data_IF_740477831871
#
_entry.id   IF_740477831871
#
_cell.length_a   1.000
_cell.length_b   1.000
_cell.length_c   1.000
_cell.angle_alpha   90.00
_cell.angle_beta   90.00
_cell.angle_gamma   90.00
#
_symmetry.space_group_name_H-M   'P 1'
#
loop_
_entity.id
_entity.type
_entity.pdbx_description
1 polymer ?
#
# COMPACT_ATOMS: atom_id res chain seq x y z
N UNK A 1 -14.62 -24.07 79.21
CA UNK A 1 -13.44 -24.46 78.88
C UNK A 1 -12.98 -25.42 78.29
N UNK A 2 -11.95 -25.14 77.97
CA UNK A 2 -10.87 -26.40 77.77
C UNK A 2 -11.66 -27.47 76.08
N UNK A 3 -10.96 -28.02 75.24
CA UNK A 3 -11.13 -28.46 74.01
C UNK A 3 -11.38 -27.81 72.46
N UNK A 4 -10.23 -27.52 71.69
CA UNK A 4 -9.52 -27.88 71.18
C UNK A 4 -8.75 -27.57 70.44
N UNK A 5 -7.47 -28.56 70.27
CA UNK A 5 -6.01 -27.23 69.34
C UNK A 5 -6.42 -28.36 68.66
N UNK A 6 -5.04 -28.06 67.33
CA UNK A 6 -4.56 -28.74 66.17
C UNK A 6 -5.19 -28.95 64.79
N UNK A 7 -4.86 -28.20 64.42
CA UNK A 7 -4.65 -28.01 62.59
C UNK A 7 -5.56 -27.13 61.99
N UNK A 8 -4.92 -25.66 61.76
CA UNK A 8 -5.13 -25.02 60.53
C UNK A 8 -3.68 -24.33 59.99
N UNK A 9 -2.57 -25.13 59.61
CA UNK A 9 -2.08 -24.36 58.12
C UNK A 9 -2.26 -25.38 57.26
N UNK A 10 -1.92 -25.30 55.59
CA UNK A 10 -2.03 -24.89 54.37
C UNK A 10 -3.41 -25.27 53.89
N UNK A 11 -3.93 -23.98 53.03
CA UNK A 11 -4.48 -24.16 52.14
C UNK A 11 -4.71 -22.44 51.19
N UNK A 12 -3.67 -21.88 51.09
CA UNK A 12 -3.02 -20.60 49.98
C UNK A 12 -2.20 -21.73 49.27
N UNK A 13 -2.58 -22.09 48.19
CA UNK A 13 -1.56 -23.48 47.25
C UNK A 13 -2.65 -23.68 45.86
N UNK A 14 -2.31 -22.50 44.78
CA UNK A 14 -3.04 -23.43 43.55
C UNK A 14 -4.48 -22.46 43.16
N UNK A 15 -4.63 -21.15 43.23
CA UNK A 15 -5.50 -20.68 42.06
C UNK A 15 -4.05 -19.80 41.64
N UNK A 16 -3.28 -20.23 40.93
CA UNK A 16 -1.99 -19.24 39.95
C UNK A 16 -2.24 -19.92 38.56
N UNK A 17 -3.09 -21.01 37.93
CA UNK A 17 -2.95 -21.56 37.22
C UNK A 17 -4.72 -21.65 35.75
N UNK A 18 -5.07 -20.34 35.53
CA UNK A 18 -6.29 -20.20 35.03
C UNK A 18 -6.57 -18.49 34.29
N UNK A 19 -5.33 -18.03 34.21
CA UNK A 19 -5.32 -16.69 33.66
C UNK A 19 -3.96 -16.50 33.00
N UNK A 20 -4.01 -17.33 31.51
CA UNK A 20 -3.14 -17.57 30.81
C UNK A 20 -3.95 -17.15 29.46
N UNK A 21 -3.73 -16.04 29.10
CA UNK A 21 -4.80 -15.11 28.15
C UNK A 21 -5.68 -16.00 27.08
N UNK A 22 -6.74 -15.28 27.21
CA UNK A 22 -7.66 -15.63 26.09
C UNK A 22 -6.76 -14.74 24.64
N UNK A 23 -6.08 -14.37 24.24
CA UNK A 23 -5.60 -13.86 22.84
C UNK A 23 -6.62 -14.22 22.12
N UNK A 24 -6.98 -13.38 21.33
CA UNK A 24 -7.87 -12.91 20.61
C UNK A 24 -7.20 -14.14 18.91
N UNK A 25 -7.96 -15.00 18.83
CA UNK A 25 -7.20 -15.47 17.47
C UNK A 25 -7.50 -15.12 16.27
N UNK A 26 -7.09 -16.10 15.69
CA UNK A 26 -6.84 -15.60 14.03
C UNK A 26 -7.82 -15.33 13.07
N UNK A 27 -8.57 -14.60 12.96
CA UNK A 27 -9.76 -14.80 12.04
C UNK A 27 -9.94 -14.67 10.30
N UNK A 28 -10.42 -15.70 9.65
CA UNK A 28 -10.84 -16.28 8.73
C UNK A 28 -11.33 -15.00 7.82
N UNK A 29 -10.95 -14.54 6.82
CA UNK A 29 -11.75 -13.36 5.76
C UNK A 29 -12.77 -14.31 4.74
N UNK A 30 -13.77 -14.73 4.63
CA UNK A 30 -14.21 -15.70 3.57
C UNK A 30 -14.00 -14.46 2.40
N UNK A 31 -13.94 -15.60 1.16
CA UNK A 31 -13.97 -15.15 -0.03
C UNK A 31 -15.13 -14.52 -0.40
N UNK A 32 -14.83 -13.56 -1.43
CA UNK A 32 -16.04 -12.37 -2.11
C UNK A 32 -16.14 -12.88 -3.37
N UNK A 33 -17.01 -12.70 -4.18
CA UNK A 33 -17.36 -12.59 -5.50
C UNK A 33 -16.97 -11.80 -6.24
N UNK A 34 -16.12 -11.82 -7.24
CA UNK A 34 -15.22 -10.89 -8.10
C UNK A 34 -16.04 -10.87 -9.61
N UNK A 35 -15.93 -9.72 -9.73
CA UNK A 35 -16.33 -9.62 -11.19
C UNK A 35 -15.40 -10.17 -12.39
N UNK A 36 -15.96 -11.08 -13.16
CA UNK A 36 -15.35 -12.23 -13.92
C UNK A 36 -14.91 -11.48 -14.99
N UNK A 37 -14.28 -12.66 -16.33
CA UNK A 37 -14.80 -12.63 -17.86
C UNK A 37 -13.61 -11.43 -18.49
N UNK A 38 -13.53 -10.57 -17.62
CA UNK A 38 -12.70 -9.43 -18.50
C UNK A 38 -11.21 -9.87 -18.80
N UNK A 39 -10.48 -9.52 -20.15
CA UNK A 39 -9.39 -9.88 -21.02
C UNK A 39 -8.34 -8.55 -20.47
N UNK A 40 -6.92 -9.86 -19.83
CA UNK A 40 -6.17 -8.95 -19.32
C UNK A 40 -5.06 -8.21 -19.59
N UNK A 41 -4.76 -8.61 -21.61
CA UNK A 41 -4.31 -7.35 -22.68
C UNK A 41 -4.90 -6.17 -22.46
N UNK A 42 -6.74 -6.05 -22.10
CA UNK A 42 -7.23 -4.93 -22.41
C UNK A 42 -6.76 -4.30 -21.08
N UNK A 43 -6.54 -5.21 -20.01
CA UNK A 43 -6.85 -4.48 -18.63
C UNK A 43 -5.18 -3.53 -19.12
N UNK A 44 -4.31 -4.37 -19.26
CA UNK A 44 -3.01 -3.73 -19.67
C UNK A 44 -3.10 -2.60 -20.73
N UNK A 45 -3.64 -2.62 -21.66
CA UNK A 45 -3.84 -1.10 -21.90
C UNK A 45 -4.60 -0.49 -21.74
N UNK A 46 -5.43 -0.61 -20.90
CA UNK A 46 -5.95 0.83 -19.73
C UNK A 46 -4.92 1.32 -19.10
N UNK A 47 -4.25 -0.03 -18.24
CA UNK A 47 -3.73 0.99 -16.96
C UNK A 47 -2.70 1.64 -17.77
N UNK A 48 -1.95 1.43 -19.04
CA UNK A 48 -0.84 2.47 -19.15
C UNK A 48 -1.40 3.29 -20.22
N UNK A 49 -2.49 3.21 -20.59
CA UNK A 49 -3.09 4.23 -21.80
C UNK A 49 -4.22 4.73 -21.52
N UNK A 50 -4.98 4.35 -20.29
CA UNK A 50 -6.49 4.94 -20.25
C UNK A 50 -6.87 6.24 -19.40
N UNK A 51 -8.08 6.43 -19.56
CA UNK A 51 -8.18 7.55 -18.70
C UNK A 51 -9.27 7.49 -17.59
N UNK A 52 -8.30 6.86 -16.37
CA UNK A 52 -9.51 6.33 -15.28
C UNK A 52 -9.16 7.81 -14.57
N UNK A 53 -8.23 9.18 -14.42
CA UNK A 53 -7.83 9.80 -14.16
C UNK A 53 -8.10 11.00 -14.82
N UNK A 54 -9.52 11.54 -15.35
CA UNK A 54 -9.71 12.43 -16.42
C UNK A 54 -9.06 14.23 -16.67
N UNK A 55 -8.45 14.23 -14.91
CA UNK A 55 -7.69 15.55 -15.03
C UNK A 55 -6.22 15.60 -14.87
N UNK A 56 -5.75 16.67 -15.60
CA UNK A 56 -4.14 16.95 -15.15
C UNK A 56 -3.45 17.88 -15.37
N UNK A 57 -2.30 18.00 -16.00
CA UNK A 57 -1.60 18.99 -16.68
C UNK A 57 -1.71 19.27 -17.87
N UNK A 58 -1.72 20.23 -18.19
CA UNK A 58 -1.58 20.64 -20.36
C UNK A 58 -0.14 19.71 -20.41
N UNK A 59 -0.03 19.73 -21.32
CA UNK A 59 1.16 18.34 -22.41
C UNK A 59 2.42 19.40 -22.58
N UNK A 60 2.50 20.65 -22.85
CA UNK A 60 3.48 21.48 -22.48
C UNK A 60 3.71 22.04 -21.35
N UNK A 61 3.15 21.91 -20.31
CA UNK A 61 3.86 22.07 -19.37
C UNK A 61 4.05 21.30 -18.57
N UNK A 62 3.65 19.97 -18.33
CA UNK A 62 4.11 18.71 -18.12
C UNK A 62 5.60 18.64 -18.27
N UNK A 63 5.64 18.66 -19.96
CA UNK A 63 7.25 18.67 -20.65
C UNK A 63 8.23 19.33 -20.08
N UNK A 64 7.59 20.69 -19.39
CA UNK A 64 8.90 21.46 -18.79
C UNK A 64 9.60 20.84 -17.17
N UNK A 65 8.63 20.70 -16.73
CA UNK A 65 9.08 19.76 -15.61
C UNK A 65 9.27 18.52 -15.40
N UNK A 66 9.21 17.56 -16.58
CA UNK A 66 9.53 16.31 -16.63
C UNK A 66 10.54 16.23 -17.92
N UNK A 67 11.46 16.84 -17.70
CA UNK A 67 12.60 16.73 -18.90
C UNK A 67 13.47 15.46 -18.69
N UNK A 68 13.45 15.29 -18.03
CA UNK A 68 14.37 13.46 -18.14
C UNK A 68 13.53 12.67 -17.56
N UNK A 69 13.62 11.65 -18.04
CA UNK A 69 12.86 10.24 -18.00
C UNK A 69 13.48 8.71 -18.67
N UNK A 70 13.21 7.87 -18.33
CA UNK A 70 13.73 6.46 -19.50
C UNK A 70 12.58 5.93 -19.89
N UNK A 71 12.42 7.00 -21.14
CA UNK A 71 11.17 6.67 -22.03
C UNK A 71 11.43 4.90 -22.12
N UNK A 72 12.57 3.99 -22.18
CA UNK A 72 12.28 2.63 -22.29
C UNK A 72 11.60 1.83 -21.44
N UNK A 73 11.87 2.30 -19.75
CA UNK A 73 11.22 1.38 -19.17
C UNK A 73 9.62 0.87 -19.52
N UNK A 74 8.70 1.91 -20.26
CA UNK A 74 7.71 1.81 -20.82
C UNK A 74 7.26 1.83 -22.47
N UNK A 75 8.06 1.38 -23.13
CA UNK A 75 7.76 1.97 -24.41
C UNK A 75 6.12 2.03 -25.22
N UNK A 76 5.57 3.04 -25.30
CA UNK A 76 4.43 3.58 -25.41
C UNK A 76 4.71 3.89 -26.83
N UNK A 77 2.79 4.05 -27.60
CA UNK A 77 2.78 5.03 -28.70
C UNK A 77 1.78 6.42 -28.81
N UNK A 78 1.67 7.01 -29.85
CA UNK A 78 0.60 7.93 -29.79
C UNK A 78 1.00 9.18 -28.94
N UNK A 79 -0.28 9.48 -28.36
CA UNK A 79 0.14 10.46 -27.08
C UNK A 79 0.96 10.21 -25.78
N UNK A 80 1.11 8.87 -25.54
CA UNK A 80 1.52 8.39 -24.52
C UNK A 80 3.23 8.17 -24.88
N UNK A 81 4.14 8.21 -26.07
CA UNK A 81 4.87 7.99 -26.38
C UNK A 81 6.21 8.44 -26.07
N UNK A 82 6.49 9.27 -25.49
CA UNK A 82 6.94 10.19 -24.99
C UNK A 82 7.01 10.69 -23.17
N UNK A 83 5.97 9.81 -22.61
CA UNK A 83 5.19 10.39 -20.93
C UNK A 83 5.90 9.28 -20.21
N UNK A 84 6.86 9.80 -18.98
CA UNK A 84 7.17 8.63 -17.50
C UNK A 84 6.12 7.43 -17.46
N UNK A 85 5.94 6.24 -17.71
CA UNK A 85 5.42 4.66 -17.49
C UNK A 85 3.87 5.17 -15.77
N UNK A 86 4.73 6.53 -15.52
CA UNK A 86 3.65 6.85 -13.79
C UNK A 86 2.61 7.92 -14.07
N UNK A 87 2.70 7.90 -15.57
CA UNK A 87 1.85 9.27 -16.27
C UNK A 87 1.29 8.49 -17.38
N UNK A 88 -0.12 9.30 -17.33
CA UNK A 88 -0.74 9.09 -18.50
C UNK A 88 -1.02 10.13 -19.67
N UNK A 89 -0.83 10.39 -20.71
CA UNK A 89 -1.75 11.62 -21.56
C UNK A 89 -2.83 11.05 -22.53
N UNK A 90 -3.86 12.18 -22.27
CA UNK A 90 -5.19 11.77 -23.02
C UNK A 90 -5.82 12.95 -23.16
N UNK A 91 -6.85 13.06 -24.01
CA UNK A 91 -7.63 14.60 -24.66
C UNK A 91 -8.79 14.02 -23.86
N UNK A 92 -8.45 15.94 -23.02
CA UNK A 92 -9.49 16.24 -22.36
C UNK A 92 -11.11 16.20 -23.57
N UNK A 93 -12.50 16.93 -22.65
CA UNK A 93 -13.61 16.63 -23.45
C UNK A 93 -13.44 17.85 -24.49
N UNK A 94 -12.69 18.71 -24.32
CA UNK A 94 -12.57 20.14 -25.51
C UNK A 94 -11.17 19.66 -25.93
N UNK A 95 -10.40 18.81 -26.25
CA UNK A 95 -9.47 18.65 -26.66
C UNK A 95 -8.15 18.97 -26.71
N UNK A 96 -8.03 19.35 -25.83
CA UNK A 96 -6.29 19.59 -25.55
C UNK A 96 -6.03 18.58 -24.30
N UNK A 97 -4.69 18.04 -24.60
CA UNK A 97 -3.87 17.48 -24.03
C UNK A 97 -3.76 17.27 -22.77
N UNK A 98 -3.93 16.62 -21.88
CA UNK A 98 -3.58 16.79 -20.44
C UNK A 98 -2.67 15.63 -20.02
N UNK A 99 -1.86 15.36 -19.07
CA UNK A 99 -1.26 14.43 -18.57
C UNK A 99 -1.28 14.20 -16.97
N UNK A 100 -2.04 13.33 -16.59
CA UNK A 100 -2.70 12.95 -15.31
C UNK A 100 -1.54 11.69 -14.80
N UNK A 101 -1.53 11.43 -13.37
CA UNK A 101 -0.81 10.61 -12.64
C UNK A 101 -1.32 9.25 -12.73
N UNK A 102 -0.81 8.47 -12.81
CA UNK A 102 -1.30 6.86 -13.00
C UNK A 102 -1.13 5.96 -12.04
N UNK A 103 -1.22 5.22 -12.35
CA UNK A 103 -1.73 3.96 -11.02
C UNK A 103 0.06 3.58 -10.35
N UNK A 104 0.52 3.61 -11.59
CA UNK A 104 2.19 3.32 -11.45
C UNK A 104 2.86 3.76 -10.75
N UNK A 105 2.37 5.12 -10.64
CA UNK A 105 3.22 6.11 -9.30
C UNK A 105 3.64 4.95 -8.05
N UNK A 106 2.70 4.04 -7.97
CA UNK A 106 2.30 3.81 -6.20
C UNK A 106 2.74 2.37 -6.97
N UNK A 107 2.21 1.54 -7.65
CA UNK A 107 2.21 0.06 -7.99
C UNK A 107 3.35 -0.63 -9.13
N UNK A 108 4.12 0.69 -9.48
CA UNK A 108 5.46 0.09 -9.94
C UNK A 108 6.46 0.94 -9.73
N UNK A 109 7.63 -0.25 -10.22
CA UNK A 109 9.05 0.31 -9.73
C UNK A 109 9.99 -0.32 -10.67
N UNK A 110 11.04 0.32 -10.92
CA UNK A 110 12.45 -0.05 -11.40
C UNK A 110 12.98 -0.45 -10.41
N UNK A 111 13.44 -1.86 -10.79
CA UNK A 111 14.61 -2.63 -10.02
C UNK A 111 15.22 -3.65 -11.23
N UNK A 112 16.94 -3.29 -10.87
CA UNK A 112 17.61 -3.85 -12.08
C UNK A 112 17.95 -3.06 -13.49
N UNK A 113 17.27 -2.04 -13.42
CA UNK A 113 17.19 -1.21 -14.73
C UNK A 113 15.97 -1.44 -15.11
N UNK A 114 14.92 -2.49 -15.20
CA UNK A 114 13.85 -2.56 -15.59
C UNK A 114 12.71 -2.59 -14.95
N UNK A 115 11.65 -1.78 -15.41
CA UNK A 115 10.53 -1.77 -14.49
C UNK A 115 9.43 -3.04 -14.50
N UNK A 116 9.32 -2.98 -12.92
CA UNK A 116 8.46 -4.39 -12.57
C UNK A 116 7.35 -4.20 -12.01
N UNK A 117 6.56 -4.38 -13.24
CA UNK A 117 4.60 -3.97 -12.85
C UNK A 117 4.12 -4.53 -11.67
N UNK A 118 3.46 -3.94 -10.90
CA UNK A 118 2.82 -4.71 -9.71
C UNK A 118 3.47 -4.95 -8.42
N UNK A 119 4.98 -4.24 -8.61
CA UNK A 119 6.28 -3.87 -7.62
C UNK A 119 5.56 -2.57 -7.18
N UNK A 120 5.97 -2.46 -5.20
CA UNK A 120 5.33 -1.44 -5.06
C UNK A 120 6.85 -0.20 -4.53
N UNK A 121 5.92 1.14 -5.00
CA UNK A 121 7.02 2.17 -5.14
C UNK A 121 7.57 2.37 -3.61
N UNK A 122 8.84 2.13 -2.69
CA UNK A 122 9.31 1.99 -2.10
C UNK A 122 10.19 3.81 -2.05
N UNK A 123 10.13 4.41 -3.52
CA UNK A 123 11.20 5.59 -3.60
C UNK A 123 9.91 7.13 -3.81
N UNK A 124 8.90 6.59 -3.48
CA UNK A 124 8.21 8.12 -3.40
C UNK A 124 8.14 8.92 -2.25
N UNK A 125 8.47 9.85 -2.96
CA UNK A 125 8.34 11.30 -1.93
C UNK A 125 7.44 12.16 -2.13
N UNK A 126 6.29 12.15 -0.43
CA UNK A 126 5.57 12.71 0.08
C UNK A 126 6.22 13.41 0.82
N UNK A 127 7.26 14.12 0.90
CA UNK A 127 7.99 15.47 2.01
C UNK A 127 7.91 16.39 1.34
N UNK A 128 7.61 17.72 2.16
CA UNK A 128 7.67 19.32 1.81
C UNK A 128 8.47 19.75 0.81
N UNK A 129 9.51 18.74 0.34
CA UNK A 129 10.67 19.18 -0.74
C UNK A 129 10.65 19.19 -2.42
N UNK A 130 9.58 18.15 -2.43
CA UNK A 130 8.76 17.98 -3.85
C UNK A 130 7.71 17.92 -4.35
N UNK A 131 6.50 18.22 -3.37
CA UNK A 131 4.97 18.41 -3.55
C UNK A 131 4.95 19.61 -4.07
N UNK A 132 4.10 19.30 -5.06
CA UNK A 132 3.53 20.32 -5.65
C UNK A 132 3.26 21.66 -5.05
N UNK A 133 3.55 22.96 -5.17
CA UNK A 133 3.45 23.84 -3.82
C UNK A 133 2.47 24.99 -4.21
N UNK A 134 1.63 25.36 -3.17
CA UNK A 134 0.56 25.98 -3.74
C UNK A 134 0.38 27.69 -4.39
N UNK A 135 1.59 27.94 -3.70
CA UNK A 135 2.32 29.23 -4.67
C UNK A 135 2.49 28.77 -6.26
N UNK A 136 3.38 27.64 -6.76
CA UNK A 136 3.50 27.56 -8.12
C UNK A 136 2.29 27.39 -8.61
N UNK A 137 0.76 26.42 -8.51
CA UNK A 137 -0.04 26.25 -9.07
C UNK A 137 -1.33 27.27 -8.99
N UNK A 138 -0.78 28.60 -7.75
CA UNK A 138 -1.57 30.06 -7.68
C UNK A 138 -0.98 30.20 -9.43
N UNK A 139 0.08 29.99 -9.38
CA UNK A 139 0.56 31.19 -10.51
C UNK A 139 0.56 30.65 -11.55
N UNK A 140 0.92 29.13 -11.49
CA UNK A 140 0.02 28.67 -13.28
C UNK A 140 -1.26 28.68 -13.66
N UNK A 141 -1.81 28.48 -12.47
CA UNK A 141 -3.58 28.44 -12.73
C UNK A 141 -4.28 29.80 -13.15
N UNK A 142 -3.21 31.47 -12.68
CA UNK A 142 -3.48 32.10 -13.03
C UNK A 142 -2.98 32.55 -14.70
N UNK A 143 -2.00 31.85 -15.12
CA UNK A 143 -0.96 31.94 -16.15
C UNK A 143 -1.85 31.35 -17.01
N UNK A 144 -2.66 29.91 -17.25
CA UNK A 144 -3.66 29.21 -17.54
C UNK A 144 -5.11 30.31 -17.96
N UNK A 145 -5.25 30.87 -16.91
CA UNK A 145 -6.76 31.45 -17.00
C UNK A 145 -6.52 32.83 -17.91
N UNK A 146 -5.37 33.17 -17.51
CA UNK A 146 -4.87 34.64 -18.80
C UNK A 146 -4.48 34.40 -20.03
N UNK A 147 -3.76 33.33 -19.90
CA UNK A 147 -2.95 33.11 -21.58
C UNK A 147 -3.37 31.92 -22.53
N UNK A 148 -4.09 31.06 -21.38
CA UNK A 148 -4.56 29.84 -22.28
C UNK A 148 -6.15 29.36 -21.59
N UNK A 149 -6.79 29.50 -21.99
CA UNK A 149 -7.90 29.64 -21.18
C UNK A 149 -8.79 28.16 -21.43
N UNK A 150 -8.35 27.50 -22.80
CA UNK A 150 -9.32 26.52 -22.94
C UNK A 150 -8.13 25.11 -22.52
N UNK A 151 -7.26 25.26 -22.25
CA UNK A 151 -6.12 24.62 -21.05
C UNK A 151 -6.38 24.54 -19.75
N UNK A 152 -6.55 25.96 -19.19
CA UNK A 152 -7.62 26.37 -17.91
C UNK A 152 -8.42 25.37 -17.86
N UNK A 153 -9.02 25.63 -18.63
CA UNK A 153 -10.77 24.64 -18.62
C UNK A 153 -10.39 23.05 -18.60
N UNK A 154 -9.18 22.50 -19.33
CA UNK A 154 -8.99 21.11 -19.05
C UNK A 154 -8.32 20.77 -18.01
N UNK A 155 -7.64 21.67 -17.04
CA UNK A 155 -6.79 21.15 -15.91
C UNK A 155 -7.39 21.74 -14.57
N UNK A 156 -8.80 22.74 -15.03
CA UNK A 156 -9.62 23.18 -13.81
C UNK A 156 -9.77 22.20 -12.25
N UNK A 157 -10.07 21.12 -12.29
CA UNK A 157 -10.72 20.10 -12.02
C UNK A 157 -9.50 19.43 -11.25
N UNK A 158 -8.28 19.65 -12.04
CA UNK A 158 -7.08 18.73 -11.15
C UNK A 158 -6.45 20.19 -10.41
N UNK A 159 -6.21 21.68 -11.29
CA UNK A 159 -5.58 22.04 -10.24
C UNK A 159 -6.34 22.73 -8.95
N UNK A 160 -7.90 23.01 -8.90
CA UNK A 160 -8.30 22.77 -7.86
C UNK A 160 -8.41 21.65 -6.93
N UNK A 161 -8.13 20.41 -6.80
CA UNK A 161 -8.58 19.58 -6.18
C UNK A 161 -6.73 19.37 -5.45
N UNK A 162 -6.01 19.58 -6.43
CA UNK A 162 -4.42 19.38 -5.90
C UNK A 162 -4.06 20.59 -4.81
N UNK A 163 -4.80 21.97 -5.14
CA UNK A 163 -4.45 22.93 -4.31
C UNK A 163 -4.86 22.51 -2.85
N UNK A 164 -6.35 21.91 -2.79
CA UNK A 164 -6.96 21.42 -1.62
C UNK A 164 -6.44 20.55 -0.80
N UNK A 165 -5.83 19.55 -1.62
CA UNK A 165 -5.19 18.11 -0.71
C UNK A 165 -3.45 18.69 -0.92
N UNK A 166 -2.81 19.62 -1.45
CA UNK A 166 -1.43 19.45 -0.86
C UNK A 166 -1.08 19.79 0.00
N UNK A 167 -1.23 20.68 1.05
CA UNK A 167 -0.71 20.91 2.22
C UNK A 167 -0.75 20.04 3.19
N UNK A 168 -1.92 19.42 3.02
CA UNK A 168 -2.22 18.17 3.99
C UNK A 168 -1.66 16.88 3.64
N UNK A 169 -1.31 16.38 2.33
CA UNK A 169 -0.79 15.60 2.17
C UNK A 169 0.65 15.39 1.95
N UNK A 170 1.08 15.08 3.18
CA UNK A 170 2.67 15.42 3.14
C UNK A 170 2.99 14.19 4.58
N UNK A 171 3.92 12.96 3.89
CA UNK A 171 5.33 12.58 4.95
C UNK A 171 6.25 13.51 5.56
N UNK A 172 6.50 12.63 6.52
CA UNK A 172 7.28 12.77 7.70
C UNK A 172 8.68 12.44 6.92
N UNK A 173 8.89 11.50 6.20
CA UNK A 173 10.55 10.42 5.50
C UNK A 173 9.80 10.06 4.16
N UNK A 174 11.03 10.01 3.72
CA UNK A 174 10.72 9.47 2.12
C UNK A 174 10.00 7.88 1.87
N UNK A 175 9.75 7.35 0.88
CA UNK A 175 9.29 6.40 0.23
C UNK A 175 8.59 5.21 1.58
N UNK A 176 7.35 6.11 1.58
CA UNK A 176 6.42 5.89 2.13
C UNK A 176 5.45 6.55 1.45
N UNK A 177 3.94 5.56 1.12
CA UNK A 177 2.53 5.89 0.69
C UNK A 177 1.91 6.60 1.21
N UNK A 178 0.96 7.41 1.10
CA UNK A 178 -0.17 8.32 1.85
C UNK A 178 -1.67 8.01 0.92
N UNK A 179 -1.78 7.12 0.02
CA UNK A 179 -2.75 6.37 -0.54
C UNK A 179 -4.29 6.49 0.27
N UNK A 180 -3.77 6.07 1.64
CA UNK A 180 -4.74 6.32 2.42
C UNK A 180 -5.60 7.34 3.13
N UNK A 181 -4.39 8.27 2.93
CA UNK A 181 -4.67 9.47 3.71
C UNK A 181 -4.91 10.75 2.27
N UNK A 182 -4.84 10.45 1.24
CA UNK A 182 -5.18 10.99 -0.04
C UNK A 182 -6.69 10.91 -0.42
N UNK A 183 -7.06 9.38 0.06
CA UNK A 183 -8.48 8.84 -0.17
C UNK A 183 -9.26 9.62 1.28
N UNK A 184 -9.09 10.43 2.20
CA UNK A 184 -9.26 10.83 3.12
C UNK A 184 -9.56 12.06 2.96
N UNK A 185 -9.02 12.81 2.39
CA UNK A 185 -8.75 14.05 1.98
C UNK A 185 -9.40 14.47 0.47
N UNK A 186 -9.30 13.14 -0.17
CA UNK A 186 -10.92 13.51 -1.56
C UNK A 186 -12.14 13.65 -0.84
N UNK A 187 -12.51 12.18 -0.05
CA UNK A 187 -13.80 12.16 0.72
C UNK A 187 -14.49 13.71 1.31
N UNK A 188 -13.38 13.73 1.62
CA UNK A 188 -13.94 15.12 2.56
C UNK A 188 -14.28 16.18 1.79
N UNK A 189 -14.17 16.26 0.59
CA UNK A 189 -14.87 17.15 -0.32
C UNK A 189 -15.48 16.52 -1.24
N UNK A 190 -15.82 15.46 -0.81
CA UNK A 190 -17.00 14.39 -2.05
C UNK A 190 -17.96 14.27 -1.84
N UNK A 191 -19.33 14.42 -2.43
CA UNK A 191 -20.48 13.82 -1.51
C UNK A 191 -20.58 12.11 -2.11
N UNK A 192 -21.58 11.12 -1.15
CA UNK A 192 -21.16 9.80 -1.29
C UNK A 192 -21.65 9.15 -2.19
N UNK A 193 -22.81 10.06 -2.57
CA UNK A 193 -23.70 9.69 -3.40
C UNK A 193 -23.33 9.46 -5.14
N UNK A 194 -23.33 11.06 -5.22
CA UNK A 194 -22.86 11.51 -6.57
C UNK A 194 -21.33 11.52 -7.04
N UNK A 195 -20.24 11.75 -5.87
CA UNK A 195 -18.92 12.12 -5.94
C UNK A 195 -18.65 13.62 -6.44
N UNK A 196 -19.75 14.49 -6.87
CA UNK A 196 -19.26 16.06 -6.54
C UNK A 196 -18.49 16.81 -5.46
N UNK A 197 -17.71 17.18 -5.91
CA UNK A 197 -16.58 17.98 -5.46
C UNK A 197 -17.26 19.34 -4.74
N UNK A 198 -17.26 19.79 -3.35
CA UNK A 198 -17.41 20.53 -2.70
C UNK A 198 -15.89 21.36 -2.52
N UNK A 199 -16.10 22.81 -2.63
CA UNK A 199 -15.06 23.71 -2.37
C UNK A 199 -14.92 23.61 -0.61
N UNK A 200 -15.64 23.40 -0.03
CA UNK A 200 -15.94 23.29 1.53
C UNK A 200 -15.56 21.73 1.72
N UNK A 201 -14.97 21.55 2.69
CA UNK A 201 -14.93 20.04 4.04
C UNK A 201 -16.23 19.82 4.23
N UNK A 202 -16.77 18.60 3.66
CA UNK A 202 -17.53 17.99 4.33
C UNK A 202 -17.45 17.29 5.45
N UNK A 203 -16.28 16.92 5.66
CA UNK A 203 -15.98 15.85 6.56
C UNK A 203 -14.55 16.34 7.55
N UNK A 204 -14.79 16.35 8.98
CA UNK A 204 -13.53 16.87 10.02
C UNK A 204 -12.37 16.50 9.10
N UNK A 205 -11.44 17.30 9.12
CA UNK A 205 -9.91 17.27 8.58
C UNK A 205 -9.00 16.69 9.80
N UNK A 206 -8.88 15.87 10.46
CA UNK A 206 -8.76 15.13 11.73
C UNK A 206 -8.22 13.97 11.43
N UNK A 207 -8.32 13.41 10.05
CA UNK A 207 -7.65 12.15 9.81
C UNK A 207 -6.22 12.05 10.02
N UNK A 208 -5.85 11.18 10.86
CA UNK A 208 -4.31 10.69 10.61
C UNK A 208 -3.56 10.81 9.54
N UNK A 209 -2.42 11.09 9.49
CA UNK A 209 -1.31 10.88 8.25
C UNK A 209 -0.43 9.83 8.65
N UNK A 210 -1.21 8.49 8.08
CA UNK A 210 -0.08 7.53 8.59
C UNK A 210 0.43 6.42 7.21
N UNK A 211 1.56 6.34 7.49
CA UNK A 211 2.60 5.76 6.40
C UNK A 211 2.13 4.34 6.37
N UNK A 212 1.84 4.16 4.95
CA UNK A 212 1.71 2.79 4.14
C UNK A 212 2.64 2.19 3.45
N UNK A 213 2.96 1.39 3.00
CA UNK A 213 3.91 0.29 2.03
C UNK A 213 3.10 0.21 0.69
N UNK A 214 3.02 -0.19 -0.45
CA UNK A 214 2.10 -0.42 -1.37
C UNK A 214 2.46 -1.95 -1.87
N UNK A 215 1.63 -2.71 -1.29
CA UNK A 215 1.49 -4.38 -1.24
C UNK A 215 1.65 -4.73 -2.94
N UNK A 216 2.35 -5.70 -3.28
CA UNK A 216 2.55 -6.37 -4.92
C UNK A 216 0.91 -6.90 -4.88
N UNK A 217 1.39 -6.48 -6.28
CA UNK A 217 -0.30 -6.41 -6.85
C UNK A 217 -0.52 -8.12 -7.29
N UNK A 218 0.67 -8.86 -7.85
CA UNK A 218 0.58 -10.09 -7.80
C UNK A 218 0.48 -11.02 -6.83
N UNK A 219 0.11 -10.57 -5.42
CA UNK A 219 -0.14 -11.36 -4.68
C UNK A 219 -2.12 -11.26 -4.08
N UNK A 220 -2.49 -10.47 -5.14
CA UNK A 220 -3.89 -10.14 -4.98
C UNK A 220 -5.15 -10.92 -5.10
N UNK A 221 -4.23 -11.93 -6.19
CA UNK A 221 -5.17 -13.14 -6.80
C UNK A 221 -4.97 -14.47 -5.75
N UNK A 222 -4.48 -14.58 -4.69
CA UNK A 222 -4.37 -14.88 -3.59
C UNK A 222 -5.67 -14.53 -2.00
N UNK A 223 -5.65 -13.77 -2.42
CA UNK A 223 -6.68 -12.52 -1.12
C UNK A 223 -7.98 -12.15 -1.16
N UNK A 224 -8.16 -12.83 -0.18
CA UNK A 224 -10.08 -12.39 -0.13
C UNK A 224 -10.48 -10.93 0.46
N UNK A 225 -9.42 -10.23 0.92
CA UNK A 225 -8.99 -8.44 0.31
C UNK A 225 -8.45 -7.75 0.31
N UNK A 226 -8.83 -6.42 0.02
CA UNK A 226 -8.00 -5.23 -0.46
C UNK A 226 -7.07 -5.08 0.84
N UNK A 227 -6.05 -4.09 1.01
CA UNK A 227 -5.04 -3.55 1.90
C UNK A 227 -4.38 -4.50 3.20
N UNK A 228 -3.58 -3.39 4.03
CA UNK A 228 -2.76 -4.66 4.78
C UNK A 228 -3.68 -4.66 5.86
N UNK A 229 -4.57 -3.66 6.86
CA UNK A 229 -5.47 -4.09 7.65
C UNK A 229 -6.77 -5.27 7.46
N UNK A 230 -6.65 -5.14 6.28
CA UNK A 230 -7.72 -6.28 5.17
C UNK A 230 -8.69 -5.72 5.87
N UNK A 231 -9.07 -4.46 5.48
CA UNK A 231 -10.88 -3.91 5.86
C UNK A 231 -11.09 -3.65 4.15
N UNK A 232 -10.56 -4.17 3.47
CA UNK A 232 -11.57 -3.91 1.86
C UNK A 232 -12.27 -4.84 1.50
N UNK A 233 -13.00 -5.10 1.61
CA UNK A 233 -14.18 -6.13 1.42
C UNK A 233 -15.03 -5.99 -0.05
N UNK A 234 -15.62 -7.16 -0.69
CA UNK A 234 -16.22 -7.30 -1.53
C UNK A 234 -15.14 -7.22 -2.87
N UNK A 235 -16.15 -6.42 -3.93
CA UNK A 235 -15.57 -6.02 -5.33
C UNK A 235 -14.38 -5.32 -5.46
N UNK A 236 -12.91 -6.01 -5.92
CA UNK A 236 -11.70 -5.63 -5.89
C UNK A 236 -11.52 -4.51 -6.88
N UNK A 237 -12.81 -4.43 -8.25
CA UNK A 237 -12.72 -3.17 -9.13
C UNK A 237 -13.11 -1.94 -8.58
N UNK A 238 -13.83 -1.94 -7.37
CA UNK A 238 -14.54 -0.57 -6.95
C UNK A 238 -13.88 -0.19 -6.70
N UNK A 239 -12.50 -0.97 -5.40
CA UNK A 239 -11.01 -0.45 -4.47
C UNK A 239 -10.08 0.74 -5.84
N UNK A 240 -9.92 -0.34 -6.70
CA UNK A 240 -9.04 0.29 -7.91
C UNK A 240 -9.17 1.39 -8.35
N UNK A 241 -10.64 1.62 -8.43
CA UNK A 241 -11.10 3.15 -8.94
C UNK A 241 -10.81 4.16 -7.43
N UNK A 242 -10.45 3.72 -6.17
CA UNK A 242 -9.82 4.91 -5.42
C UNK A 242 -9.39 6.13 -5.88
N UNK A 243 -8.24 6.09 -6.95
CA UNK A 243 -7.88 7.65 -7.62
C UNK A 243 -8.79 8.20 -8.53
N UNK A 244 -9.57 7.59 -9.21
CA UNK A 244 -10.70 8.27 -10.28
C UNK A 244 -11.13 9.51 -9.25
N UNK A 245 -11.51 9.40 -8.20
CA UNK A 245 -12.18 10.30 -7.12
C UNK A 245 -10.91 11.90 -7.06
N UNK A 246 -9.96 11.70 -7.62
CA UNK A 246 -9.03 12.75 -7.67
C UNK A 246 -9.58 14.01 -8.36
N UNK A 247 -10.20 13.65 -9.89
CA UNK A 247 -10.49 14.48 -10.72
C UNK A 247 -12.11 14.04 -11.59
N UNK A 248 -12.49 13.19 -10.72
CA UNK A 248 -14.23 12.25 -11.64
C UNK A 248 -14.86 13.77 -11.27
N UNK A 249 -15.85 14.17 -12.28
CA UNK A 249 -17.08 14.72 -12.25
C UNK A 249 -18.30 14.52 -11.26
N UNK A 250 -18.74 13.42 -12.08
CA UNK A 250 -19.85 12.60 -10.71
C UNK A 250 -19.73 11.06 -10.77
N UNK A 251 -20.84 10.15 -10.68
CA UNK A 251 -20.83 9.08 -10.51
C UNK A 251 -20.92 8.29 -12.06
N UNK A 252 -21.35 9.26 -13.08
CA UNK A 252 -21.45 8.98 -14.62
C UNK A 252 -20.09 8.81 -15.11
N UNK A 253 -19.27 9.36 -14.36
CA UNK A 253 -17.64 9.51 -15.22
C UNK A 253 -17.06 8.37 -14.46
N UNK A 254 -17.69 8.12 -13.43
CA UNK A 254 -17.04 6.63 -12.18
C UNK A 254 -17.51 4.99 -13.14
N UNK A 255 -18.56 5.20 -13.14
CA UNK A 255 -19.22 4.35 -14.32
C UNK A 255 -18.53 4.25 -15.89
N UNK A 256 -18.50 4.73 -16.35
CA UNK A 256 -17.84 4.70 -17.53
C UNK A 256 -16.02 3.63 -17.06
N UNK A 257 -15.72 4.50 -16.30
CA UNK A 257 -14.40 3.89 -15.45
C UNK A 257 -14.12 2.54 -15.04
N UNK A 258 -15.42 2.35 -14.27
CA UNK A 258 -15.63 0.77 -13.70
C UNK A 258 -15.86 -0.04 -15.02
N UNK A 259 -16.52 -0.17 -15.65
CA UNK A 259 -16.71 -0.89 -17.35
C UNK A 259 -15.22 -1.65 -17.62
N UNK A 260 -14.09 -0.79 -17.33
CA UNK A 260 -12.88 -1.18 -17.61
C UNK A 260 -12.43 -2.02 -16.66
N UNK A 261 -13.15 -2.33 -14.90
CA UNK A 261 -12.69 -2.83 -13.99
C UNK A 261 -12.05 -4.76 -13.95
N UNK A 262 -12.82 -5.24 -14.43
CA UNK A 262 -12.82 -6.69 -14.65
C UNK A 262 -12.10 -6.83 -15.82
N UNK A 263 -11.19 -6.42 -16.96
CA UNK A 263 -10.30 -6.63 -17.79
C UNK A 263 -8.99 -5.66 -16.60
N UNK A 264 -9.14 -5.21 -15.85
CA UNK A 264 -7.64 -4.54 -15.03
C UNK A 264 -7.41 -5.47 -13.84
N UNK A 265 -8.43 -6.09 -13.35
CA UNK A 265 -8.88 -7.07 -12.11
C UNK A 265 -7.65 -8.51 -13.08
N UNK A 266 -8.57 -8.62 -14.30
CA UNK A 266 -7.90 -9.69 -14.67
C UNK A 266 -6.39 -9.54 -15.16
N UNK A 267 -5.77 -8.51 -15.43
CA UNK A 267 -4.63 -7.95 -15.57
C UNK A 267 -3.33 -8.40 -14.57
N UNK A 268 -4.13 -7.67 -13.41
CA UNK A 268 -3.66 -7.85 -12.00
C UNK A 268 -3.23 -9.39 -11.50
N UNK A 269 -4.69 -9.84 -11.68
CA UNK A 269 -4.35 -11.73 -11.73
C UNK A 269 -3.38 -12.46 -12.25
N UNK A 270 -2.93 -11.75 -13.63
CA UNK A 270 -2.07 -12.42 -14.53
C UNK A 270 -0.57 -12.38 -14.34
N UNK A 271 -0.81 -11.22 -13.17
CA UNK A 271 1.08 -10.84 -12.43
C UNK A 271 1.51 -12.18 -12.10
N UNK A 272 3.12 -12.41 -12.33
CA UNK A 272 3.61 -13.24 -11.60
C UNK A 272 4.59 -12.62 -10.55
N UNK A 273 4.84 -12.51 -9.34
CA UNK A 273 6.02 -12.49 -8.69
C UNK A 273 7.72 -12.73 -9.74
N UNK A 274 8.64 -11.77 -9.50
CA UNK A 274 9.62 -12.04 -10.21
C UNK A 274 10.73 -12.87 -9.59
N UNK A 275 11.03 -13.96 -10.18
CA UNK A 275 12.15 -14.70 -9.86
C UNK A 275 13.46 -13.92 -9.23
N UNK A 276 13.96 -14.87 -8.33
CA UNK A 276 15.20 -14.55 -7.88
C UNK A 276 16.40 -14.83 -8.69
N UNK A 277 16.88 -12.89 -8.66
CA UNK A 277 18.09 -13.39 -9.61
C UNK A 277 19.38 -14.38 -9.82
N UNK A 278 19.74 -13.36 -8.25
CA UNK A 278 21.21 -14.51 -7.99
C UNK A 278 20.35 -16.07 -7.94
N UNK A 279 22.22 -16.48 -7.12
CA UNK A 279 21.95 -18.09 -6.94
C UNK A 279 21.06 -18.62 -5.41
N UNK A 280 20.97 -19.40 -5.47
CA UNK A 280 19.91 -20.16 -4.64
C UNK A 280 20.65 -21.76 -4.03
N UNK A 281 21.11 -21.68 -2.71
CA UNK A 281 21.92 -22.63 -2.07
C UNK A 281 20.58 -23.76 -2.08
N UNK A 282 20.53 -24.80 -2.25
CA UNK A 282 18.87 -25.90 -2.69
C UNK A 282 19.12 -26.71 -1.56
N UNK A 283 20.23 -27.15 -0.90
CA UNK A 283 20.34 -27.64 0.34
C UNK A 283 19.48 -26.77 1.56
N UNK A 284 19.84 -25.80 1.80
CA UNK A 284 19.77 -24.51 2.80
C UNK A 284 18.57 -24.35 2.84
N UNK A 285 18.01 -23.73 1.49
CA UNK A 285 16.54 -23.98 1.01
C UNK A 285 15.14 -24.61 1.51
N UNK A 286 15.92 -26.06 1.04
CA UNK A 286 15.60 -26.91 1.70
C UNK A 286 14.99 -27.15 3.29
N UNK A 287 16.12 -27.23 3.96
CA UNK A 287 16.33 -27.21 5.06
C UNK A 287 15.13 -25.94 5.70
N UNK A 288 15.45 -24.87 5.05
CA UNK A 288 14.77 -23.49 5.56
C UNK A 288 12.91 -23.51 5.05
N UNK A 289 12.84 -24.12 4.42
CA UNK A 289 11.03 -24.55 4.16
C UNK A 289 10.71 -25.48 5.21
N UNK A 290 11.53 -26.29 5.87
CA UNK A 290 10.81 -27.36 6.89
C UNK A 290 10.63 -26.63 8.27
N UNK A 291 11.87 -25.81 8.27
CA UNK A 291 11.33 -24.70 9.46
C UNK A 291 10.14 -23.52 9.56
N UNK A 292 10.12 -22.88 8.01
CA UNK A 292 8.90 -21.78 7.68
C UNK A 292 7.73 -23.21 7.53
N UNK A 293 7.72 -23.83 7.26
CA UNK A 293 6.52 -24.70 7.14
C UNK A 293 6.18 -25.29 8.78
N UNK A 294 6.78 -25.49 9.85
CA UNK A 294 6.86 -25.36 11.45
C UNK A 294 6.09 -24.25 11.90
N UNK A 295 6.99 -22.98 11.23
CA UNK A 295 6.47 -21.77 12.32
C UNK A 295 5.91 -20.65 11.74
N UNK A 296 5.72 -20.63 10.35
CA UNK A 296 5.50 -19.37 9.47
C UNK A 296 4.05 -19.68 8.92
N UNK A 297 4.05 -20.82 7.97
CA UNK A 297 2.99 -20.91 7.25
C UNK A 297 1.23 -20.90 8.06
N UNK A 298 1.31 -21.03 9.06
CA UNK A 298 0.40 -21.08 9.70
C UNK A 298 -0.59 -19.60 9.53
N UNK A 299 -0.16 -18.58 9.46
CA UNK A 299 -0.45 -17.20 8.99
C UNK A 299 -0.29 -16.93 7.72
N UNK A 300 0.95 -16.96 6.98
CA UNK A 300 1.48 -16.78 5.57
C UNK A 300 1.23 -18.30 4.37
N UNK A 301 0.52 -19.19 5.04
CA UNK A 301 0.39 -20.08 4.03
C UNK A 301 0.94 -21.31 3.48
N UNK A 302 1.06 -22.08 2.38
CA UNK A 302 1.82 -23.09 2.24
C UNK A 302 2.40 -22.55 0.78
N UNK A 303 3.52 -23.17 0.03
CA UNK A 303 4.03 -22.58 -1.30
C UNK A 303 4.02 -23.99 -2.05
N UNK A 304 4.04 -23.63 -3.50
CA UNK A 304 4.36 -25.06 -4.67
C UNK A 304 3.02 -25.09 -5.29
N UNK A 305 3.22 -26.28 -6.22
CA UNK A 305 1.91 -27.05 -6.68
C UNK A 305 0.28 -26.43 -5.79
N UNK A 306 0.21 -27.09 -4.84
CA UNK A 306 -0.87 -27.38 -4.03
C UNK A 306 -0.57 -25.96 -3.00
N UNK A 307 -0.31 -25.21 -2.97
CA UNK A 307 0.39 -24.28 -1.44
C UNK A 307 -0.95 -23.31 -1.75
N UNK A 308 -1.31 -23.20 -0.37
CA UNK A 308 -2.81 -22.47 0.22
C UNK A 308 -2.54 -21.25 1.01
N UNK A 309 -3.28 -20.59 0.82
CA UNK A 309 -3.08 -19.22 1.47
C UNK A 309 -4.28 -18.76 2.42
N UNK A 310 -3.88 -18.91 3.88
CA UNK A 310 -5.54 -18.98 4.54
C UNK A 310 -6.01 -17.82 4.68
N UNK A 311 -5.83 -16.65 4.15
CA UNK A 311 -6.42 -15.46 4.49
C UNK A 311 -7.07 -14.77 5.86
N UNK A 312 -6.12 -14.82 6.89
CA UNK A 312 -6.15 -14.50 8.01
C UNK A 312 -5.71 -13.48 8.34
N UNK A 313 -7.00 -12.27 8.99
CA UNK A 313 -6.54 -11.29 9.77
C UNK A 313 -6.16 -11.94 11.34
N UNK A 314 -4.81 -10.98 11.79
CA UNK A 314 -4.10 -11.31 12.69
C UNK A 314 -4.09 -10.04 13.87
N UNK A 315 -4.79 -10.94 14.80
CA UNK A 315 -4.98 -9.37 16.03
C UNK A 315 -4.03 -9.03 16.04
N UNK A 316 -4.05 -7.59 16.59
CA UNK A 316 -3.19 -6.58 17.16
C UNK A 316 -1.96 -7.38 18.30
N UNK A 317 -2.95 -7.91 19.25
CA UNK A 317 -2.19 -8.16 20.56
C UNK A 317 -1.27 -9.37 19.94
N UNK A 318 -1.26 -10.39 18.94
CA UNK A 318 -0.46 -11.50 18.11
C UNK A 318 0.23 -10.91 17.09
N UNK A 319 -0.01 -9.82 16.35
CA UNK A 319 0.89 -9.50 15.69
C UNK A 319 2.15 -8.57 16.17
N UNK A 320 1.45 -7.45 17.10
CA UNK A 320 2.38 -6.58 17.77
C UNK A 320 2.51 -5.54 16.85
N UNK A 321 2.22 -5.09 15.63
CA UNK A 321 2.70 -4.45 14.45
C UNK A 321 2.58 -3.10 15.07
N UNK A 322 3.19 -2.22 14.34
CA UNK A 322 2.31 -0.45 14.87
C UNK A 322 0.49 -0.30 14.69
N UNK A 323 0.21 0.37 15.38
CA UNK A 323 -1.05 -0.31 15.74
C UNK A 323 -2.10 1.27 14.56
N UNK A 324 -1.55 2.18 14.47
CA UNK A 324 -1.80 3.33 13.75
C UNK A 324 -2.72 3.38 12.70
N UNK A 325 -2.09 2.28 11.58
CA UNK A 325 -3.08 2.38 10.24
C UNK A 325 -4.59 1.76 10.52
N UNK A 326 -4.91 0.58 11.47
CA UNK A 326 -6.10 0.13 11.82
C UNK A 326 -6.49 1.33 12.72
N UNK A 327 -5.45 1.99 13.61
CA UNK A 327 -6.65 2.74 15.32
C UNK A 327 -7.41 3.97 14.42
N UNK A 328 -6.81 4.36 13.61
CA UNK A 328 -7.23 5.73 12.90
C UNK A 328 -8.75 5.26 12.69
N UNK A 329 -8.94 3.54 11.50
CA UNK A 329 -10.46 3.63 11.11
C UNK A 329 -11.63 3.75 12.28
N UNK A 330 -10.91 4.01 13.83
CA UNK A 330 -12.06 3.71 14.53
C UNK A 330 -11.81 4.73 15.48
N UNK A 331 -11.11 5.66 15.55
CA UNK A 331 -10.94 7.27 15.94
C UNK A 331 -11.59 8.01 15.00
N UNK A 332 -11.37 8.06 13.60
CA UNK A 332 -11.52 9.07 12.33
C UNK A 332 -12.79 7.95 11.42
N UNK A 333 -13.74 7.60 12.02
CA UNK A 333 -14.90 6.61 11.22
C UNK A 333 -14.78 7.19 10.25
N UNK A 334 -15.14 8.56 9.97
CA UNK A 334 -15.71 9.53 9.15
C UNK A 334 -15.85 8.62 7.57
N UNK A 335 -13.78 8.79 7.72
CA UNK A 335 -13.82 8.11 5.87
C UNK A 335 -14.31 6.44 5.68
N UNK A 336 -14.53 5.70 6.81
CA UNK A 336 -15.30 4.27 7.11
C UNK A 336 -16.61 4.38 6.03
N UNK A 337 -17.37 5.53 7.41
CA UNK A 337 -18.95 5.60 6.85
C UNK A 337 -19.29 6.32 5.80
N UNK A 338 -18.41 7.22 5.16
CA UNK A 338 -18.72 8.12 3.77
C UNK A 338 -18.48 6.52 2.61
N UNK A 339 -17.11 6.01 2.93
CA UNK A 339 -17.68 4.85 1.55
C UNK A 339 -18.37 4.15 1.33
N UNK A 340 -19.26 3.23 3.24
CA UNK A 340 -19.75 2.47 3.03
C UNK A 340 -21.49 2.97 2.72
N UNK A 341 -21.53 4.44 2.77
CA UNK A 341 -22.66 5.10 2.10
C UNK A 341 -22.09 5.74 1.10
N UNK A 342 -21.20 5.57 0.30
CA UNK A 342 -21.12 5.69 -0.87
C UNK A 342 -21.57 4.87 -2.35
N UNK A 343 -21.15 5.32 -3.35
CA UNK A 343 -21.93 4.64 -4.94
C UNK A 343 -20.29 3.39 -4.80
N UNK A 344 -19.22 3.38 -3.97
CA UNK A 344 -19.05 1.77 -3.80
C UNK A 344 -19.31 0.73 -3.57
N UNK A 345 -20.46 1.28 -2.74
CA UNK A 345 -21.49 0.35 -1.50
C UNK A 345 -22.41 -0.65 -2.57
N UNK A 346 -22.60 0.27 -3.65
CA UNK A 346 -24.40 -0.15 -4.44
C UNK A 346 -24.14 -0.52 -5.84
N UNK A 347 -25.09 -0.89 -6.15
CA UNK A 347 -25.38 -1.72 -6.88
C UNK A 347 -24.82 -3.20 -6.61
N UNK A 348 -24.84 -3.75 -8.03
CA UNK A 348 -24.94 -6.13 -8.32
C UNK A 348 -23.24 -6.05 -7.66
N UNK A 349 -22.09 -5.14 -7.53
CA UNK A 349 -20.71 -5.72 -7.08
C UNK A 349 -20.46 -4.53 -6.11
N UNK A 350 -20.86 -4.62 -5.06
CA UNK A 350 -20.38 -3.65 -4.03
C UNK A 350 -19.87 -4.18 -3.31
N UNK A 351 -18.64 -2.70 -2.31
CA UNK A 351 -17.18 -2.94 -1.77
C UNK A 351 -18.13 -2.36 -0.32
N UNK A 352 -16.88 -2.59 0.35
CA UNK A 352 -17.37 -2.03 1.81
C UNK A 352 -16.14 -2.28 2.84
N UNK A 353 -16.19 -1.06 3.32
CA UNK A 353 -14.69 -0.88 4.46
C UNK A 353 -14.96 -1.77 5.89
N UNK A 354 -14.65 -2.82 6.21
CA UNK A 354 -14.83 -3.50 7.51
C UNK A 354 -13.59 -3.31 8.46
N UNK A 355 -13.39 -2.56 9.32
CA UNK A 355 -12.30 -2.35 10.01
C UNK A 355 -12.02 -3.61 10.84
N UNK A 356 -10.76 -3.66 11.22
CA UNK A 356 -10.56 -4.88 12.61
C UNK A 356 -9.18 -4.36 12.99
N UNK A 357 -8.69 -4.56 14.34
CA UNK A 357 -7.72 -4.72 14.92
C UNK A 357 -6.64 -5.02 14.61
N UNK A 358 -6.29 -5.51 13.77
CA UNK A 358 -5.26 -6.10 13.48
C UNK A 358 -4.30 -5.76 11.63
N UNK A 359 -3.99 -7.25 11.32
CA UNK A 359 -3.02 -6.89 9.96
C UNK A 359 -3.51 -8.59 9.38
N UNK A 360 -3.77 -8.37 7.93
CA UNK A 360 -3.21 -9.66 7.05
C UNK A 360 -1.92 -9.61 7.04
N UNK A 361 -1.66 -11.08 7.32
CA UNK A 361 -0.20 -11.65 7.16
C UNK A 361 -0.33 -12.34 5.42
N UNK A 362 0.74 -11.67 4.95
CA UNK A 362 0.68 -11.33 3.06
C UNK A 362 1.10 -12.99 2.61
N UNK A 363 0.50 -12.97 1.81
CA UNK A 363 1.64 -14.13 0.65
C UNK A 363 3.16 -13.78 -0.13
N UNK A 364 3.66 -14.65 0.33
CA UNK A 364 5.36 -14.00 0.69
C UNK A 364 5.70 -14.41 -1.17
N UNK A 365 5.14 -14.70 -1.90
CA UNK A 365 5.64 -14.62 -3.39
C UNK A 365 6.14 -13.65 -3.96
N UNK A 366 7.72 -13.43 -4.11
CA UNK A 366 8.56 -12.68 -4.78
C UNK A 366 9.20 -11.61 -3.79
N UNK A 367 8.36 -11.89 -2.63
CA UNK A 367 9.05 -11.45 -1.30
C UNK A 367 10.25 -10.78 -0.97
N UNK A 368 11.62 -11.25 -1.49
CA UNK A 368 12.72 -10.96 -1.88
C UNK A 368 13.48 -9.74 -2.66
N UNK A 369 11.87 -9.05 -3.32
CA UNK A 369 12.20 -7.47 -3.92
C UNK A 369 11.79 -6.59 -3.31
N UNK A 370 10.81 -6.63 -1.95
CA UNK A 370 9.61 -5.98 -1.74
C UNK A 370 10.05 -5.47 -0.14
N UNK A 371 10.94 -4.78 -0.47
CA UNK A 371 11.55 -4.41 0.74
C UNK A 371 11.39 -2.61 0.31
N UNK A 372 11.13 -2.06 1.52
CA UNK A 372 11.32 -2.33 3.35
C UNK A 372 9.61 -2.92 3.27
N UNK A 373 10.19 -4.17 4.80
CA UNK A 373 9.05 -4.98 5.01
C UNK A 373 8.00 -4.06 6.24
N UNK A 374 6.90 -5.03 6.54
CA UNK A 374 5.62 -4.46 7.24
C UNK A 374 4.97 -3.85 6.95
N UNK A 375 4.02 -2.99 7.18
CA UNK A 375 2.71 -2.30 6.59
C UNK A 375 3.01 -0.98 6.42
N UNK A 376 3.89 -0.48 7.17
CA UNK A 376 4.74 0.68 6.97
C UNK A 376 6.32 1.23 6.76
N UNK A 377 6.70 0.03 5.82
CA UNK A 377 8.12 -0.23 5.06
C UNK A 377 9.07 0.29 6.31
N UNK A 378 8.93 0.16 7.44
CA UNK A 378 9.92 0.13 8.84
C UNK A 378 11.01 -0.65 9.10
N UNK A 379 11.19 -2.43 8.29
CA UNK A 379 12.18 -2.72 8.50
C UNK A 379 12.79 -3.00 6.82
N UNK A 380 14.11 -2.59 6.94
CA UNK A 380 14.99 -2.58 5.59
C UNK A 380 15.08 -4.24 4.83
N UNK A 381 15.24 -4.98 5.76
CA UNK A 381 15.95 -6.14 5.35
C UNK A 381 14.47 -7.56 6.00
N UNK A 382 14.59 -8.67 5.38
CA UNK A 382 13.94 -9.85 5.81
C UNK A 382 14.92 -10.57 7.09
N UNK A 383 15.92 -9.93 7.06
CA UNK A 383 17.24 -10.57 8.05
C UNK A 383 16.65 -10.00 9.36
N UNK A 384 16.38 -8.46 9.45
CA UNK A 384 15.69 -7.75 10.26
C UNK A 384 14.06 -8.03 10.74
N UNK A 385 13.61 -8.33 9.49
CA UNK A 385 12.35 -8.98 9.77
C UNK A 385 12.46 -10.23 11.16
N UNK A 386 13.19 -11.00 10.66
CA UNK A 386 13.42 -12.59 11.08
C UNK A 386 14.54 -12.09 12.60
N UNK A 387 15.10 -10.85 12.80
CA UNK A 387 15.49 -10.82 14.12
C UNK A 387 15.21 -9.85 14.35
N UNK A 388 14.00 -9.12 15.35
CA UNK A 388 13.65 -7.70 15.94
C UNK A 388 14.91 -7.10 16.22
N UNK A 389 15.69 -7.39 17.08
CA UNK A 389 17.06 -7.00 17.74
C UNK A 389 18.19 -6.08 17.08
N UNK A 390 17.88 -6.44 15.40
CA UNK A 390 18.70 -5.92 14.08
C UNK A 390 17.65 -4.92 13.61
N UNK A 391 16.59 -4.43 13.84
CA UNK A 391 16.34 -3.35 13.07
C UNK A 391 16.43 -1.86 13.23
N UNK A 392 16.88 -1.17 12.16
CA UNK A 392 17.21 -0.01 12.63
C UNK A 392 16.65 1.11 13.31
N UNK A 393 16.81 1.80 13.98
CA UNK A 393 15.98 3.20 14.87
C UNK A 393 15.44 3.84 14.10
N UNK A 394 16.92 4.53 13.42
CA UNK A 394 16.52 5.65 12.31
C UNK A 394 17.62 5.13 11.16
N UNK A 395 17.16 5.11 10.00
CA UNK A 395 17.90 5.08 8.65
C UNK A 395 17.45 5.77 7.38
N UNK A 396 18.24 5.55 6.72
CA UNK A 396 17.89 6.11 5.38
C UNK A 396 18.89 4.85 3.98
N UNK A 397 18.52 5.16 2.93
CA UNK A 397 18.84 4.36 1.64
C UNK A 397 19.28 5.46 0.76
N UNK A 398 19.94 5.06 -0.15
CA UNK A 398 20.14 5.55 -1.64
C UNK A 398 18.57 5.84 -2.09
N UNK A 399 17.96 7.15 -2.43
CA UNK A 399 17.33 6.72 -3.14
C UNK A 399 17.18 7.05 -4.73
N UNK A 400 18.51 6.80 -5.03
CA UNK A 400 19.25 7.69 -6.34
C UNK A 400 19.77 6.56 -7.17
N UNK A 401 19.88 5.56 -6.42
CA UNK A 401 20.26 3.91 -6.62
C UNK A 401 19.39 2.98 -5.60
N UNK A 402 18.83 1.87 -6.08
CA UNK A 402 18.16 1.07 -5.62
C UNK A 402 19.24 -0.41 -5.35
N UNK A 403 20.43 0.40 -4.23
CA UNK A 403 21.47 -0.57 -3.58
C UNK A 403 20.28 -1.95 -3.23
N UNK A 404 21.14 -3.15 -3.35
CA UNK A 404 19.95 -4.02 -2.57
C UNK A 404 21.23 -4.98 -2.31
N UNK A 405 21.21 -5.54 -1.00
CA UNK A 405 21.44 -6.89 0.04
C UNK A 405 20.77 -7.90 -0.29
N UNK A 406 21.50 -9.02 -1.47
CA UNK A 406 20.85 -10.09 -1.56
C UNK A 406 21.48 -11.31 -0.65
N UNK A 407 22.03 -10.73 0.18
CA UNK A 407 21.99 -11.73 1.66
C UNK A 407 21.13 -11.80 2.28
N UNK A 408 20.77 -10.14 3.04
CA UNK A 408 20.34 -10.18 3.85
C UNK A 408 18.31 -9.96 3.06
N UNK A 409 18.65 -9.88 2.27
CA UNK A 409 16.98 -9.29 1.42
C UNK A 409 16.22 -8.36 1.58
N UNK A 410 16.93 -7.10 1.38
CA UNK A 410 16.58 -5.76 1.14
C UNK A 410 17.04 -4.81 1.15
N UNK A 411 17.05 -3.74 1.51
CA UNK A 411 17.60 -2.17 0.84
C UNK A 411 18.88 -1.93 1.44
N UNK A 412 20.43 -1.66 1.17
CA UNK A 412 21.69 -1.22 1.78
C UNK A 412 20.80 -0.11 2.43
N UNK A 413 21.09 0.12 3.77
CA UNK A 413 20.87 1.87 4.55
C UNK A 413 22.36 1.97 5.15
N UNK A 414 21.89 3.17 5.45
CA UNK A 414 22.90 3.94 6.70
C UNK A 414 21.75 3.54 7.99
N UNK A 415 22.48 3.34 9.12
CA UNK A 415 21.70 3.99 10.74
C UNK A 415 22.91 4.74 11.36
N UNK A 416 22.16 5.35 12.49
CA UNK A 416 22.88 5.94 13.20
C UNK A 416 21.87 6.25 14.34
N UNK A 417 22.77 6.78 15.67
CA UNK A 417 22.37 7.00 16.94
C UNK A 417 21.22 7.84 17.64
N UNK A 418 20.84 9.17 16.19
CA UNK A 418 19.86 10.02 16.51
C UNK A 418 19.35 10.15 15.09
N UNK A 419 17.90 10.61 15.63
CA UNK A 419 16.81 10.94 13.96
C UNK A 419 17.61 12.32 13.43
N UNK A 420 17.21 11.88 12.10
CA UNK A 420 17.90 13.03 10.85
C UNK A 420 16.71 13.13 9.95
N UNK A 421 17.24 14.70 9.68
CA UNK A 421 15.90 14.94 8.24
C UNK A 421 16.02 14.18 7.08
N UNK A 422 14.97 13.70 6.83
CA UNK A 422 14.77 12.82 5.67
C UNK A 422 14.84 11.11 5.66
N UNK A 423 15.39 10.53 7.15
CA UNK A 423 15.77 9.49 7.42
C UNK A 423 13.99 8.95 8.24
N UNK A 424 14.08 7.45 7.67
CA UNK A 424 13.36 6.82 8.42
C UNK A 424 13.45 7.15 10.14
N UNK A 425 11.96 7.25 10.86
CA UNK A 425 12.08 7.51 12.30
C UNK A 425 11.31 6.75 12.84
N UNK A 426 11.39 5.60 13.58
CA UNK A 426 10.79 4.95 14.42
C UNK A 426 9.81 4.82 15.35
N UNK A 427 10.34 6.29 15.98
CA UNK A 427 9.74 6.93 17.09
C UNK A 427 8.71 7.94 16.90
N UNK A 428 8.06 8.28 15.84
CA UNK A 428 7.64 8.68 15.19
C UNK A 428 5.93 8.40 14.75
N UNK A 429 4.65 8.66 15.30
CA UNK A 429 3.18 8.16 15.24
C UNK A 429 2.97 6.72 13.91
N UNK A 430 3.00 5.83 13.61
CA UNK A 430 2.56 5.03 12.75
C UNK A 430 4.14 4.71 11.96
N UNK A 431 4.79 4.57 12.79
CA UNK A 431 6.62 4.59 11.86
C UNK A 431 7.22 3.53 12.21
N UNK A 432 6.61 2.80 13.69
CA UNK A 432 7.47 2.23 14.57
C UNK A 432 7.51 0.65 13.86
N UNK A 433 8.91 -0.06 14.23
CA UNK A 433 9.05 -0.87 14.12
C UNK A 433 8.93 -2.62 14.64
N UNK A 434 8.37 -2.13 15.75
CA UNK A 434 7.56 -3.14 16.76
C UNK A 434 7.14 -4.83 15.94
N UNK A 435 6.79 -5.51 16.45
CA UNK A 435 6.12 -6.40 16.19
C UNK A 435 6.88 -7.84 15.68
N UNK A 436 5.71 -8.52 15.02
CA UNK A 436 6.48 -9.73 14.35
C UNK A 436 7.66 -10.35 14.83
N UNK A 437 7.51 -10.33 15.73
CA UNK A 437 8.78 -11.18 16.53
C UNK A 437 8.86 -12.76 16.87
N UNK A 438 8.27 -13.31 16.13
CA UNK A 438 8.20 -14.62 15.99
C UNK A 438 9.78 -15.25 15.78
N UNK A 439 10.32 -14.80 14.96
CA UNK A 439 11.91 -15.10 13.87
C UNK A 439 12.67 -14.63 14.97
N UNK A 440 12.52 -14.35 16.11
CA UNK A 440 13.63 -13.71 17.20
C UNK A 440 13.68 -15.13 17.74
N UNK A 441 12.88 -16.30 18.20
CA UNK A 441 13.23 -17.95 19.19
C UNK A 441 13.72 -18.62 17.94
N UNK A 442 14.15 -17.95 16.63
CA UNK A 442 15.18 -18.93 15.70
C UNK A 442 16.45 -19.13 16.22
N UNK A 443 16.84 -19.99 15.84
CA UNK A 443 18.90 -19.47 15.62
C UNK A 443 19.26 -18.54 14.34
N UNK A 444 20.54 -18.39 14.30
CA UNK A 444 20.61 -17.90 13.25
C UNK A 444 20.63 -18.77 12.43
N UNK A 445 21.24 -19.70 12.14
CA UNK A 445 21.24 -20.70 11.42
C UNK A 445 20.04 -20.90 10.64
N UNK A 446 18.83 -21.00 11.42
CA UNK A 446 17.11 -21.17 11.12
C UNK A 446 16.71 -20.05 10.54
N UNK A 447 16.99 -19.08 10.70
CA UNK A 447 16.58 -17.39 10.19
C UNK A 447 17.41 -18.09 8.94
N UNK A 448 18.65 -17.90 8.74
CA UNK A 448 19.30 -17.79 7.23
C UNK A 448 18.77 -19.07 6.49
N UNK A 449 18.52 -20.31 6.86
CA UNK A 449 18.02 -21.27 6.07
C UNK A 449 16.42 -20.82 5.67
N UNK A 450 15.64 -20.02 6.42
CA UNK A 450 14.25 -19.55 6.17
C UNK A 450 14.68 -18.33 4.90
N UNK A 451 15.56 -17.11 4.97
CA UNK A 451 15.46 -16.23 4.32
C UNK A 451 16.00 -17.06 3.00
N UNK A 452 16.97 -18.27 2.47
CA UNK A 452 17.36 -18.63 1.94
C UNK A 452 16.39 -19.45 0.93
N UNK A 453 15.28 -19.82 1.64
CA UNK A 453 13.45 -20.40 1.26
C UNK A 453 12.84 -19.43 0.60
N UNK A 454 12.86 -18.34 1.35
CA UNK A 454 11.90 -17.22 0.61
C UNK A 454 12.60 -16.66 -0.25
N UNK A 455 13.80 -16.72 -0.87
CA UNK A 455 14.68 -16.73 -2.27
C UNK A 455 13.39 -17.31 -3.17
N UNK A 456 12.93 -18.76 -3.29
CA UNK A 456 12.84 -19.59 -3.49
C UNK A 456 11.23 -19.27 -4.07
N UNK A 457 10.24 -18.28 -3.46
CA UNK A 457 9.25 -17.79 -3.18
C UNK A 457 8.72 -16.78 -4.56
#
# INVERSE_FOLDING_TARGET
>A
MKKTAFFLLTCIGVIASAYIGIGEKPVPIPPSKQRGGGNAQDGYRYLVNGDYVRGGLPLNIFRMGYISFDSSLLPRTGLNANIPYDFTAQRAANGEVIVAPNCLQCHASVFDGKLVMGLGNAGVDFTKGRGINARSLTALENLLKKKFPKQYEASAAFLQVTKTIAPDLVADVRGVNLADHLAALLVAHRDPATFRWSDSALLPKNHAVVPTDTPPWWLLKKKNAMFYNGFGRGDFGRFLMASNLLTTGDTSESRLVDEHMPDLLAYIYSLKAPVYSGSIDRPLATKGKAVFEANCSGCHGTYGKNGKYPNLLIPSEVIGTDSLLYASNYSTPQFVDWFNRSWFRQGDHPAQLVPFSGYIAPPLDGVWITAPYLHNGSVPTIEAVLDSRQRPRYWTRNFKKNDYDYKRVGWIYQEGPQAKAGWYNTDLPGYRNTGHTFGDALSDAERKAVIEYLKTL
#
